data_IF_754542154877
#
_entry.id   IF_754542154877
#
_cell.length_a   1.000
_cell.length_b   1.000
_cell.length_c   1.000
_cell.angle_alpha   90.00
_cell.angle_beta   90.00
_cell.angle_gamma   90.00
#
_symmetry.space_group_name_H-M   'P 1'
#
loop_
_entity.id
_entity.type
_entity.pdbx_description
1 polymer ?
#
# COMPACT_ATOMS: atom_id res chain seq x y z
N UNK A 1 25.13 -52.06 -49.34
CA UNK A 1 24.51 -50.78 -48.52
C UNK A 1 24.38 -49.71 -49.50
N UNK A 2 23.21 -48.78 -49.09
CA UNK A 2 23.19 -47.62 -49.63
C UNK A 2 22.64 -47.25 -51.09
N UNK A 3 21.40 -48.08 -51.28
CA UNK A 3 20.47 -47.43 -52.85
C UNK A 3 19.45 -47.37 -52.39
N UNK A 4 18.86 -48.79 -51.47
CA UNK A 4 17.18 -48.19 -51.32
C UNK A 4 16.70 -47.39 -49.88
N UNK A 5 17.68 -46.57 -49.29
CA UNK A 5 17.14 -45.54 -48.29
C UNK A 5 16.69 -44.26 -48.59
N UNK A 6 17.63 -43.97 -49.82
CA UNK A 6 17.56 -42.40 -50.20
C UNK A 6 16.43 -41.81 -51.60
N UNK A 7 15.51 -43.05 -51.92
CA UNK A 7 14.10 -42.87 -52.78
C UNK A 7 13.05 -42.77 -52.03
N UNK A 8 12.90 -42.72 -50.95
CA UNK A 8 12.02 -42.15 -49.83
C UNK A 8 11.54 -40.56 -49.11
N UNK A 9 12.20 -40.02 -49.81
CA UNK A 9 12.55 -38.57 -48.96
C UNK A 9 11.58 -37.38 -49.51
N UNK A 10 11.31 -38.16 -50.83
CA UNK A 10 10.70 -37.38 -51.98
C UNK A 10 9.54 -37.28 -52.26
N UNK A 11 8.68 -38.28 -51.93
CA UNK A 11 7.35 -38.46 -52.44
C UNK A 11 6.17 -36.82 -52.00
N UNK A 12 5.91 -36.06 -52.56
CA UNK A 12 4.83 -35.01 -52.27
C UNK A 12 3.90 -35.42 -51.45
N UNK A 13 3.75 -35.32 -50.11
CA UNK A 13 3.01 -35.58 -49.28
C UNK A 13 1.10 -35.78 -49.78
N UNK A 14 0.89 -37.04 -49.97
CA UNK A 14 -0.44 -37.32 -50.72
C UNK A 14 -1.32 -35.91 -50.03
N UNK A 15 -2.37 -35.78 -51.26
CA UNK A 15 -3.27 -34.70 -50.96
C UNK A 15 -4.47 -34.77 -49.90
N UNK A 16 -4.54 -36.28 -49.69
CA UNK A 16 -5.23 -36.64 -48.54
C UNK A 16 -4.84 -35.98 -47.08
N UNK A 17 -3.96 -36.13 -46.79
CA UNK A 17 -3.03 -36.12 -45.28
C UNK A 17 -3.20 -34.27 -44.95
N UNK A 18 -3.33 -33.49 -46.69
CA UNK A 18 -2.57 -32.08 -46.19
C UNK A 18 -4.43 -31.38 -46.15
N UNK A 19 -5.56 -32.03 -46.66
CA UNK A 19 -6.68 -32.29 -46.72
C UNK A 19 -7.23 -32.17 -45.13
N UNK A 20 -7.20 -33.15 -44.34
CA UNK A 20 -7.37 -33.61 -42.82
C UNK A 20 -6.38 -32.68 -41.78
N UNK A 21 -5.19 -31.86 -42.15
CA UNK A 21 -4.48 -31.53 -41.31
C UNK A 21 -5.07 -30.20 -41.21
N UNK A 22 -6.03 -29.65 -42.36
CA UNK A 22 -6.41 -28.49 -43.35
C UNK A 22 -7.58 -27.90 -42.14
N UNK A 23 -8.82 -29.21 -42.16
CA UNK A 23 -9.80 -29.34 -41.41
C UNK A 23 -9.61 -29.14 -39.98
N UNK A 24 -8.58 -30.41 -39.55
CA UNK A 24 -8.47 -30.41 -38.15
C UNK A 24 -7.85 -28.40 -37.72
N UNK A 25 -7.40 -27.84 -38.40
CA UNK A 25 -6.18 -26.40 -38.48
C UNK A 25 -7.62 -25.11 -38.08
N UNK A 26 -8.46 -25.68 -39.47
CA UNK A 26 -10.17 -25.10 -38.99
C UNK A 26 -10.51 -24.60 -38.20
N UNK A 27 -10.86 -26.28 -37.55
CA UNK A 27 -11.80 -26.87 -36.63
C UNK A 27 -11.29 -26.25 -34.79
N UNK A 28 -10.52 -26.48 -35.05
CA UNK A 28 -8.84 -26.06 -33.90
C UNK A 28 -9.56 -24.39 -33.70
N UNK A 29 -9.00 -23.50 -35.15
CA UNK A 29 -9.12 -22.45 -34.96
C UNK A 29 -10.47 -22.14 -34.80
N UNK A 30 -11.49 -22.44 -34.95
CA UNK A 30 -13.33 -21.93 -34.62
C UNK A 30 -13.09 -22.13 -33.29
N UNK A 31 -13.03 -23.07 -32.62
CA UNK A 31 -13.25 -23.45 -31.39
C UNK A 31 -12.09 -22.31 -30.61
N UNK A 32 -10.91 -22.15 -31.01
CA UNK A 32 -10.17 -21.19 -30.08
C UNK A 32 -10.38 -19.31 -30.62
N UNK A 33 -11.42 -19.54 -31.56
CA UNK A 33 -11.49 -17.79 -31.97
C UNK A 33 -12.36 -17.49 -31.33
N UNK A 34 -13.82 -17.84 -31.00
CA UNK A 34 -14.42 -17.23 -29.73
C UNK A 34 -14.05 -16.88 -28.63
N UNK A 35 -13.16 -17.95 -27.87
CA UNK A 35 -12.18 -17.68 -26.55
C UNK A 35 -11.38 -16.61 -27.03
N UNK A 36 -10.66 -16.66 -27.96
CA UNK A 36 -9.73 -15.76 -28.16
C UNK A 36 -10.53 -14.07 -28.32
N UNK A 37 -11.52 -13.99 -28.98
CA UNK A 37 -12.20 -12.84 -29.24
C UNK A 37 -12.61 -12.58 -27.66
N UNK A 38 -13.59 -13.16 -26.78
CA UNK A 38 -13.98 -12.57 -25.45
C UNK A 38 -12.67 -12.55 -24.90
N UNK A 39 -11.44 -12.93 -24.73
CA UNK A 39 -10.15 -12.56 -23.81
C UNK A 39 -9.73 -11.16 -24.40
N UNK A 40 -9.58 -11.21 -25.74
CA UNK A 40 -9.40 -10.05 -26.19
C UNK A 40 -9.86 -9.08 -25.43
N UNK A 41 -11.57 -8.73 -25.89
CA UNK A 41 -12.36 -7.81 -25.31
C UNK A 41 -11.93 -7.35 -23.62
N UNK A 42 -12.26 -8.88 -22.79
CA UNK A 42 -11.87 -8.78 -21.45
C UNK A 42 -10.87 -7.61 -21.17
N UNK A 43 -9.82 -8.21 -21.50
CA UNK A 43 -8.17 -7.88 -21.90
C UNK A 43 -8.32 -6.36 -22.25
N UNK A 44 -8.69 -5.86 -23.16
CA UNK A 44 -9.08 -4.48 -23.89
C UNK A 44 -9.52 -3.33 -22.89
N UNK A 45 -10.52 -3.91 -22.08
CA UNK A 45 -11.61 -3.10 -20.98
C UNK A 45 -10.91 -3.40 -19.88
N UNK A 46 -9.79 -4.23 -19.24
CA UNK A 46 -9.28 -4.18 -18.03
C UNK A 46 -7.86 -3.58 -17.75
N UNK A 47 -7.13 -3.53 -18.80
CA UNK A 47 -5.81 -2.95 -19.18
C UNK A 47 -6.34 -1.26 -20.39
N UNK A 48 -7.31 -0.70 -20.42
CA UNK A 48 -7.52 0.23 -20.81
C UNK A 48 -8.24 0.74 -19.69
N UNK A 49 -8.59 0.53 -18.25
CA UNK A 49 -8.78 1.31 -17.19
C UNK A 49 -8.53 1.98 -16.91
N UNK A 50 -8.42 3.33 -16.18
CA UNK A 50 -7.60 4.60 -15.66
C UNK A 50 -7.65 4.19 -14.48
N UNK A 51 -6.33 4.14 -13.82
CA UNK A 51 -6.42 3.94 -12.03
C UNK A 51 -6.91 5.28 -11.21
N UNK A 52 -6.41 6.41 -11.94
CA UNK A 52 -6.82 7.22 -11.28
C UNK A 52 -8.07 8.16 -11.22
N UNK A 53 -9.07 7.86 -12.56
CA UNK A 53 -10.13 8.41 -12.80
C UNK A 53 -10.54 6.58 -13.20
N UNK A 54 -11.87 6.96 -12.42
CA UNK A 54 -12.91 5.48 -13.19
C UNK A 54 -14.50 5.92 -13.12
N UNK A 55 -14.96 5.34 -13.75
CA UNK A 55 -16.25 4.66 -14.35
C UNK A 55 -16.95 4.35 -12.88
N UNK A 56 -18.09 4.53 -12.28
CA UNK A 56 -19.12 4.28 -11.62
C UNK A 56 -20.46 4.53 -11.97
N UNK A 57 -20.92 3.15 -11.37
CA UNK A 57 -23.03 3.08 -11.62
C UNK A 57 -23.39 3.50 -10.67
N UNK A 58 -24.35 4.62 -10.33
CA UNK A 58 -25.04 4.80 -9.31
C UNK A 58 -26.37 4.01 -8.87
N UNK A 59 -27.31 4.10 -8.03
CA UNK A 59 -28.36 2.98 -7.82
C UNK A 59 -29.27 3.03 -8.78
N UNK A 60 -29.52 4.89 -9.03
CA UNK A 60 -30.34 4.79 -10.48
C UNK A 60 -29.58 4.70 -11.92
N UNK A 61 -29.03 3.89 -11.92
CA UNK A 61 -27.98 3.25 -13.04
C UNK A 61 -27.47 4.49 -13.86
N UNK A 62 -27.42 5.68 -12.94
CA UNK A 62 -26.35 6.94 -13.60
C UNK A 62 -25.26 6.55 -13.82
N UNK A 63 -23.98 6.56 -14.94
CA UNK A 63 -22.98 6.41 -14.79
C UNK A 63 -22.32 7.86 -14.67
N UNK A 64 -21.16 7.85 -13.51
CA UNK A 64 -20.45 9.14 -13.38
C UNK A 64 -19.17 8.80 -13.28
N UNK A 65 -18.23 9.59 -13.89
CA UNK A 65 -16.95 9.65 -13.44
C UNK A 65 -16.68 9.79 -12.24
N UNK A 66 -15.60 9.29 -11.57
CA UNK A 66 -14.91 10.08 -9.78
C UNK A 66 -13.71 10.09 -10.27
N UNK A 67 -13.25 11.34 -10.00
CA UNK A 67 -12.41 12.07 -10.34
C UNK A 67 -11.32 12.34 -9.06
N UNK A 68 -11.81 11.96 -8.14
CA UNK A 68 -11.33 12.44 -6.36
C UNK A 68 -9.81 12.16 -6.30
N UNK A 69 -9.58 11.04 -6.78
CA UNK A 69 -7.68 10.74 -6.89
C UNK A 69 -7.12 12.63 -7.86
N UNK A 70 -7.62 12.26 -8.71
CA UNK A 70 -6.86 13.37 -9.10
C UNK A 70 -7.15 14.81 -8.64
N UNK A 71 -8.53 15.10 -7.89
CA UNK A 71 -8.43 16.95 -6.80
C UNK A 71 -7.62 16.39 -6.33
N UNK A 72 -7.34 15.09 -5.28
CA UNK A 72 -6.18 14.81 -4.02
C UNK A 72 -4.63 15.29 -4.40
N UNK A 73 -4.49 15.12 -5.85
CA UNK A 73 -2.78 15.43 -6.96
C UNK A 73 -3.23 16.47 -6.93
N UNK A 74 -3.59 17.49 -7.27
CA UNK A 74 -3.99 19.06 -7.20
C UNK A 74 -3.76 19.83 -5.89
N UNK A 75 -4.33 19.30 -4.94
CA UNK A 75 -4.51 19.80 -3.24
C UNK A 75 -2.58 19.22 -2.94
N UNK A 76 -2.22 17.95 -3.40
CA UNK A 76 -0.55 17.76 -3.05
C UNK A 76 0.37 18.55 -3.78
N UNK A 77 0.22 19.16 -5.21
CA UNK A 77 1.37 19.35 -5.77
C UNK A 77 1.71 20.64 -5.49
N UNK A 78 1.40 21.41 -4.26
CA UNK A 78 2.52 22.59 -3.71
C UNK A 78 2.71 21.80 -2.28
N UNK A 79 2.96 20.67 -2.31
CA UNK A 79 3.30 20.22 -1.24
C UNK A 79 4.56 18.88 -1.02
N UNK A 80 5.39 18.90 0.22
CA UNK A 80 6.09 17.79 0.38
C UNK A 80 5.96 16.23 0.77
N UNK A 81 5.63 15.60 0.55
CA UNK A 81 5.23 14.16 0.48
C UNK A 81 6.86 13.96 1.75
N UNK A 82 6.47 13.23 3.16
CA UNK A 82 7.07 12.30 4.14
C UNK A 82 7.52 11.22 3.36
N UNK A 83 7.17 10.59 2.88
CA UNK A 83 7.38 9.16 2.39
C UNK A 83 7.35 9.42 0.74
N UNK A 84 7.83 7.90 0.00
CA UNK A 84 7.90 7.69 -1.44
C UNK A 84 7.41 6.20 -1.74
N UNK A 85 7.36 5.56 -2.97
CA UNK A 85 7.24 4.69 -3.43
C UNK A 85 8.33 3.91 -3.65
N UNK A 86 9.71 4.40 -3.43
CA UNK A 86 10.87 3.36 -3.11
C UNK A 86 11.26 3.26 -1.84
N UNK A 87 10.58 2.89 -1.03
CA UNK A 87 10.47 2.20 -0.04
C UNK A 87 11.97 1.79 0.60
N UNK A 88 13.04 2.88 0.44
CA UNK A 88 14.24 2.37 1.03
C UNK A 88 14.30 2.74 2.54
N UNK A 89 13.50 3.50 3.11
CA UNK A 89 14.06 3.40 4.80
C UNK A 89 12.60 2.59 5.31
N UNK A 90 12.58 1.56 5.84
CA UNK A 90 11.75 0.56 6.13
C UNK A 90 10.91 1.32 7.75
N UNK A 91 12.16 1.72 8.55
CA UNK A 91 11.57 2.32 9.95
C UNK A 91 10.96 3.95 9.98
N UNK A 92 11.80 4.24 8.44
CA UNK A 92 10.55 5.56 8.45
C UNK A 92 9.11 5.14 7.68
N UNK A 93 9.00 4.40 7.07
CA UNK A 93 7.25 3.78 6.47
C UNK A 93 6.87 2.74 7.91
N UNK A 94 7.63 2.44 9.22
CA UNK A 94 7.18 2.07 10.32
C UNK A 94 6.54 2.63 11.08
N UNK A 95 7.59 4.12 11.32
CA UNK A 95 7.41 4.81 12.18
C UNK A 95 5.51 5.82 11.64
N UNK A 96 5.56 5.57 9.90
CA UNK A 96 4.28 6.41 9.37
C UNK A 96 3.01 4.87 9.97
N UNK A 97 3.11 4.24 9.92
CA UNK A 97 2.12 3.10 10.05
C UNK A 97 2.03 3.26 11.11
N UNK A 98 2.83 3.02 12.21
CA UNK A 98 2.82 2.86 13.86
C UNK A 98 1.70 4.20 14.11
N UNK A 99 2.03 5.51 13.61
CA UNK A 99 1.21 7.11 13.70
C UNK A 99 0.06 6.40 13.18
N UNK A 100 -0.44 5.69 12.05
CA UNK A 100 -1.83 5.72 11.50
C UNK A 100 -2.70 4.65 11.85
N UNK A 101 -1.69 3.79 12.64
CA UNK A 101 -3.02 2.63 13.08
C UNK A 101 -2.70 2.85 14.99
N UNK A 102 -1.94 3.65 15.50
CA UNK A 102 -2.15 4.03 16.69
C UNK A 102 -3.62 4.81 17.28
N UNK A 103 -3.55 4.61 18.91
CA UNK A 103 -4.97 5.74 19.09
C UNK A 103 -4.65 7.26 19.06
N UNK A 104 -6.01 7.70 18.39
CA UNK A 104 -5.84 9.54 18.48
C UNK A 104 -4.61 10.21 18.92
N UNK A 105 -5.19 10.01 20.30
CA UNK A 105 -3.93 10.87 21.12
C UNK A 105 -2.65 10.44 21.22
N UNK A 106 -2.23 9.36 20.72
CA UNK A 106 -0.80 8.82 20.59
C UNK A 106 -0.54 9.15 19.47
N UNK A 107 -1.36 9.01 18.34
CA UNK A 107 -0.90 9.20 16.93
C UNK A 107 -0.44 10.96 16.79
N UNK A 108 -1.36 12.01 17.65
CA UNK A 108 -1.29 13.13 17.39
C UNK A 108 0.11 13.77 17.96
N UNK A 109 -0.06 12.92 18.95
CA UNK A 109 1.83 13.32 19.78
C UNK A 109 3.00 13.38 19.05
N UNK A 110 2.94 12.43 17.95
CA UNK A 110 4.12 11.91 17.11
C UNK A 110 3.52 12.74 16.05
N UNK A 111 2.48 12.64 15.24
CA UNK A 111 2.64 13.31 13.99
C UNK A 111 2.41 14.75 13.81
N UNK A 112 2.54 15.58 15.30
CA UNK A 112 2.58 17.15 15.70
C UNK A 112 4.07 17.40 14.83
N UNK A 113 4.69 16.46 15.36
CA UNK A 113 6.43 16.58 14.50
C UNK A 113 6.92 16.66 13.18
N UNK A 114 6.08 15.82 12.67
CA UNK A 114 6.25 15.23 11.71
C UNK A 114 5.49 16.03 10.37
N UNK A 115 4.54 15.99 10.91
CA UNK A 115 3.48 16.36 9.66
C UNK A 115 2.68 17.92 9.86
N UNK A 116 2.43 18.07 8.62
CA UNK A 116 1.51 19.59 8.77
C UNK A 116 -0.02 18.81 8.48
N UNK A 117 -0.41 17.88 7.69
CA UNK A 117 -1.49 17.36 6.93
C UNK A 117 -1.67 15.71 6.76
N UNK A 118 -2.63 15.46 6.95
CA UNK A 118 -2.79 13.85 6.75
C UNK A 118 -3.77 13.56 5.97
N UNK A 119 -3.43 12.97 4.72
CA UNK A 119 -4.16 12.82 3.62
C UNK A 119 -4.68 11.02 3.83
N UNK A 120 -5.63 10.58 3.74
CA UNK A 120 -6.19 9.37 3.76
C UNK A 120 -6.97 9.37 2.73
N UNK A 121 -7.16 7.75 1.85
CA UNK A 121 -8.29 7.35 1.26
C UNK A 121 -9.47 6.54 1.52
N UNK A 122 -10.65 6.95 1.44
CA UNK A 122 -11.63 7.37 2.48
C UNK A 122 -12.84 6.41 1.19
N UNK A 123 -13.93 5.72 1.66
CA UNK A 123 -15.30 5.81 0.99
C UNK A 123 -15.80 4.32 0.17
N UNK A 124 -15.03 3.64 0.99
CA UNK A 124 -15.01 1.85 0.84
C UNK A 124 -14.59 0.99 -0.46
N UNK A 125 -14.09 -0.20 -0.12
CA UNK A 125 -13.57 -0.57 -1.27
C UNK A 125 -11.89 -0.34 -2.10
N UNK A 126 -10.96 -1.20 -1.17
CA UNK A 126 -9.52 -1.38 -1.53
C UNK A 126 -8.90 0.31 -0.96
N UNK A 127 -9.86 1.30 -0.06
CA UNK A 127 -9.10 2.40 0.81
C UNK A 127 -8.15 1.96 2.12
N UNK A 128 -7.52 2.91 2.25
CA UNK A 128 -6.53 2.91 3.27
C UNK A 128 -7.01 2.07 4.68
N UNK A 129 -8.52 1.66 5.04
CA UNK A 129 -8.94 0.67 5.81
C UNK A 129 -8.25 -0.14 5.60
N UNK A 130 -9.17 -0.47 3.98
CA UNK A 130 -8.77 -2.14 3.85
C UNK A 130 -7.19 -2.51 3.80
N UNK A 131 -6.38 -1.66 3.45
CA UNK A 131 -4.77 -1.78 3.57
C UNK A 131 -4.63 -1.48 5.00
N UNK A 132 -5.23 -1.22 6.27
CA UNK A 132 -4.57 -0.83 7.79
C UNK A 132 -4.37 -2.18 8.37
N UNK A 133 -4.44 -3.03 8.35
CA UNK A 133 -4.07 -4.60 9.23
C UNK A 133 -2.58 -4.62 8.74
N UNK A 134 -2.19 -4.25 7.44
CA UNK A 134 -1.13 -4.86 6.91
C UNK A 134 -0.03 -3.44 7.55
N UNK A 135 -0.52 -1.74 7.47
CA UNK A 135 0.34 -0.99 8.13
C UNK A 135 0.69 -1.46 9.80
N UNK A 136 -0.53 -1.33 10.04
CA UNK A 136 -0.12 -2.15 12.04
C UNK A 136 0.86 -3.41 11.64
N UNK A 137 1.21 -4.29 10.82
CA UNK A 137 1.86 -5.38 11.13
C UNK A 137 3.41 -4.64 10.43
N UNK A 138 3.42 -4.15 9.87
CA UNK A 138 5.08 -2.93 9.69
C UNK A 138 4.82 -2.44 10.84
N UNK A 139 4.14 -1.35 11.62
CA UNK A 139 4.33 -0.50 12.53
C UNK A 139 5.01 -1.45 13.80
N UNK A 140 4.04 -3.04 14.32
CA UNK A 140 4.68 -3.98 14.84
C UNK A 140 5.89 -4.17 15.19
N UNK A 141 6.55 -4.41 13.48
CA UNK A 141 7.91 -5.16 13.64
C UNK A 141 8.88 -4.54 13.54
N UNK A 142 8.82 -2.89 13.72
CA UNK A 142 9.90 -1.67 13.55
C UNK A 142 9.60 -1.42 15.48
N UNK A 143 8.57 -0.92 15.64
CA UNK A 143 8.05 -0.57 17.26
C UNK A 143 7.17 -2.16 18.05
N UNK A 144 8.01 -2.82 18.65
CA UNK A 144 6.96 -3.91 19.30
C UNK A 144 6.23 -2.95 20.94
N UNK A 145 5.30 -4.53 21.01
CA UNK A 145 4.22 -3.89 22.29
C UNK A 145 2.59 -2.82 21.30
N UNK A 146 2.58 -2.47 20.08
CA UNK A 146 1.52 -2.11 19.72
C UNK A 146 0.21 -3.09 19.98
N UNK A 147 0.45 -4.39 19.13
CA UNK A 147 -0.49 -5.69 19.21
C UNK A 147 0.11 -6.36 19.93
N UNK A 148 -0.53 -7.41 20.74
CA UNK A 148 -0.01 -8.83 21.46
C UNK A 148 0.43 -9.55 20.93
N UNK A 149 0.65 -9.83 19.15
CA UNK A 149 1.04 -11.28 18.72
C UNK A 149 1.91 -10.08 17.40
N UNK A 150 2.65 -10.90 16.81
CA UNK A 150 3.20 -10.73 15.26
C UNK A 150 2.38 -9.88 14.30
N UNK A 151 0.97 -10.94 14.07
CA UNK A 151 0.40 -10.38 12.72
C UNK A 151 -0.78 -9.58 13.33
N UNK A 152 -0.61 -8.81 14.40
CA UNK A 152 -1.61 -7.60 14.61
C UNK A 152 -3.20 -8.56 14.18
N UNK A 153 -3.27 -9.65 15.08
CA UNK A 153 -4.55 -10.11 14.45
C UNK A 153 -5.67 -9.28 15.07
N UNK A 154 -5.52 -8.56 16.39
CA UNK A 154 -6.81 -7.73 17.11
C UNK A 154 -7.29 -6.67 16.06
N UNK A 155 -5.94 -6.35 14.94
CA UNK A 155 -6.25 -4.80 14.63
C UNK A 155 -6.74 -5.13 12.59
N UNK A 156 -8.20 -4.70 12.83
CA UNK A 156 -9.29 -5.43 11.73
C UNK A 156 -10.66 -5.36 11.67
N UNK A 157 -11.62 -5.79 11.05
CA UNK A 157 -12.83 -6.01 10.98
C UNK A 157 -13.20 -7.40 11.51
N UNK A 158 -14.53 -7.29 12.22
CA UNK A 158 -14.95 -8.75 12.51
C UNK A 158 -15.51 -9.06 11.11
N UNK A 159 -16.22 -10.45 11.09
CA UNK A 159 -16.98 -10.94 9.82
C UNK A 159 -17.97 -10.25 9.64
N UNK A 160 -18.54 -9.70 10.56
CA UNK A 160 -19.89 -8.62 10.46
C UNK A 160 -19.55 -7.30 9.83
N UNK A 161 -18.25 -7.15 9.42
CA UNK A 161 -17.88 -5.74 9.34
C UNK A 161 -17.92 -4.44 10.20
N UNK A 162 -17.69 -5.11 11.80
CA UNK A 162 -18.10 -4.59 12.63
C UNK A 162 -16.12 -4.07 13.00
N UNK A 163 -16.04 -2.47 13.26
CA UNK A 163 -14.28 -2.50 13.60
C UNK A 163 -14.10 -3.11 15.26
N UNK A 164 -12.85 -4.14 15.16
CA UNK A 164 -12.49 -4.11 16.43
C UNK A 164 -12.27 -3.26 17.16
N UNK A 165 -11.97 -2.93 18.64
CA UNK A 165 -11.95 -2.33 19.61
C UNK A 165 -10.42 -1.37 19.49
N UNK A 166 -9.71 -2.11 19.00
CA UNK A 166 -8.10 -1.57 18.41
C UNK A 166 -8.36 -0.80 16.95
N UNK A 167 -9.10 -1.20 16.25
CA UNK A 167 -9.15 -0.45 14.99
C UNK A 167 -10.14 0.59 15.31
N UNK A 168 -11.27 0.63 15.45
CA UNK A 168 -12.26 1.93 16.43
C UNK A 168 -11.34 3.03 16.96
N UNK A 169 -10.52 2.44 17.62
CA UNK A 169 -9.61 3.99 18.11
C UNK A 169 -8.89 3.96 17.09
N UNK A 170 -8.47 3.28 16.26
CA UNK A 170 -7.05 4.06 15.65
C UNK A 170 -7.42 5.43 14.41
N UNK A 171 -6.10 6.10 14.67
CA UNK A 171 -6.36 7.69 13.48
C UNK A 171 -6.86 7.20 12.67
N UNK A 172 -6.32 5.96 11.86
CA UNK A 172 -7.02 6.21 10.91
C UNK A 172 -8.48 5.74 10.45
N UNK A 173 -8.73 5.22 11.13
CA UNK A 173 -10.03 4.04 11.33
C UNK A 173 -10.82 5.78 11.69
N UNK A 174 -10.83 6.77 12.46
CA UNK A 174 -11.51 7.99 12.94
C UNK A 174 -11.72 8.93 11.34
N UNK A 175 -10.32 9.02 11.03
CA UNK A 175 -10.15 9.84 9.83
C UNK A 175 -11.27 9.56 8.35
N UNK A 176 -10.85 8.00 8.21
CA UNK A 176 -11.76 7.34 7.14
C UNK A 176 -13.24 7.29 7.13
N UNK A 177 -13.54 7.11 8.58
CA UNK A 177 -15.37 7.37 9.22
C UNK A 177 -15.81 8.76 9.30
N UNK A 178 -14.72 9.44 9.73
CA UNK A 178 -15.30 10.73 9.87
C UNK A 178 -16.62 11.48 9.43
N UNK A 179 -17.37 11.81 10.34
CA UNK A 179 -18.70 12.02 9.80
C UNK A 179 -19.74 11.45 9.72
N UNK A 180 -19.33 9.66 9.65
CA UNK A 180 -19.83 8.68 9.16
C UNK A 180 -20.20 7.56 10.23
N UNK A 181 -21.55 7.21 9.94
CA UNK A 181 -21.78 6.04 11.47
C UNK A 181 -21.60 6.90 12.94
N UNK A 182 -21.63 7.96 12.91
CA UNK A 182 -21.59 8.65 14.53
C UNK A 182 -19.91 8.95 14.83
N UNK A 183 -18.86 8.42 13.72
CA UNK A 183 -17.49 8.38 13.83
C UNK A 183 -17.17 10.53 13.56
N UNK A 184 -16.93 10.71 15.20
CA UNK A 184 -16.00 12.15 15.14
C UNK A 184 -14.31 12.15 15.21
N UNK A 185 -13.29 12.72 14.56
CA UNK A 185 -12.54 13.22 15.11
C UNK A 185 -12.62 14.10 15.90
N UNK A 186 -11.20 14.14 16.84
CA UNK A 186 -10.91 15.14 17.94
C UNK A 186 -10.19 15.98 16.90
N UNK A 187 -11.13 17.77 17.45
CA UNK A 187 -11.05 18.23 16.37
C UNK A 187 -9.65 19.45 16.97
N UNK A 188 -9.56 19.36 18.43
CA UNK A 188 -8.18 19.77 19.11
C UNK A 188 -6.88 19.21 18.63
N UNK A 189 -7.06 18.13 18.15
CA UNK A 189 -5.72 17.19 17.32
C UNK A 189 -5.93 17.28 16.01
N UNK A 190 -6.79 17.52 15.24
CA UNK A 190 -7.08 17.66 13.89
C UNK A 190 -8.42 17.81 13.00
N UNK A 191 -8.38 18.84 12.28
CA UNK A 191 -9.33 19.45 11.67
C UNK A 191 -9.46 18.99 10.06
N UNK A 192 -10.76 18.38 9.50
CA UNK A 192 -10.85 18.21 7.86
C UNK A 192 -10.45 19.53 7.39
N UNK A 193 -9.99 20.07 6.53
CA UNK A 193 -9.32 20.87 5.80
C UNK A 193 -9.69 20.66 4.12
N UNK A 194 -10.05 19.53 3.96
CA UNK A 194 -10.67 19.05 2.24
C UNK A 194 -11.24 17.89 2.69
N UNK A 195 -12.27 17.33 1.34
CA UNK A 195 -13.38 16.43 1.38
C UNK A 195 -13.29 16.19 -0.07
N UNK A 196 -13.30 15.13 -0.39
CA UNK A 196 -13.82 14.87 -2.18
C UNK A 196 -15.13 14.94 -2.42
N UNK A 197 -15.07 15.10 -4.17
CA UNK A 197 -16.78 15.25 -4.48
C UNK A 197 -17.62 14.28 -3.96
N UNK A 198 -17.05 12.59 -3.84
CA UNK A 198 -17.54 11.79 -3.41
C UNK A 198 -16.95 11.03 -1.68
N UNK A 199 -16.41 12.26 -1.50
CA UNK A 199 -15.72 11.17 -0.15
C UNK A 199 -14.95 10.38 -0.28
N UNK A 200 -13.95 10.18 -1.75
CA UNK A 200 -12.96 9.27 -1.87
C UNK A 200 -11.68 9.28 -1.38
N UNK A 201 -11.44 10.68 -1.07
CA UNK A 201 -10.16 11.57 -0.22
C UNK A 201 -10.56 12.69 0.55
N UNK A 202 -9.82 12.58 2.13
CA UNK A 202 -10.14 13.35 3.07
C UNK A 202 -8.41 13.69 3.56
N UNK A 203 -8.31 15.46 3.52
CA UNK A 203 -7.40 15.60 4.51
C UNK A 203 -7.77 16.07 5.43
N UNK A 204 -6.81 16.33 6.53
CA UNK A 204 -6.91 16.61 7.79
C UNK A 204 -5.72 17.67 7.94
N UNK A 205 -5.83 18.62 8.66
CA UNK A 205 -4.94 19.83 9.10
C UNK A 205 -4.38 19.04 10.47
N UNK A 206 -3.18 18.85 10.67
CA UNK A 206 -2.90 18.68 12.23
C UNK A 206 -2.81 19.94 13.13
N UNK A 207 -3.24 20.08 14.22
CA UNK A 207 -3.14 21.19 15.33
C UNK A 207 -2.27 21.07 15.97
N UNK A 208 -1.48 22.38 16.66
CA UNK A 208 -0.83 22.19 17.34
C UNK A 208 0.61 21.40 17.15
N UNK A 209 1.16 21.88 15.96
CA UNK A 209 2.00 21.12 14.94
C UNK A 209 3.61 22.28 15.67
N UNK A 210 4.43 21.69 16.08
CA UNK A 210 5.73 21.82 17.06
C UNK A 210 6.14 23.00 15.92
N UNK A 211 6.68 24.26 16.54
CA UNK A 211 7.27 25.18 15.57
C UNK A 211 9.08 24.97 15.90
N UNK A 212 9.38 24.51 16.98
CA UNK A 212 10.85 23.80 17.41
C UNK A 212 10.90 22.73 16.42
N UNK A 213 9.77 21.72 16.19
CA UNK A 213 10.52 20.95 15.47
C UNK A 213 10.63 20.89 13.44
N UNK A 214 10.24 22.10 13.40
CA UNK A 214 10.28 21.93 12.24
C UNK A 214 11.20 23.46 11.97
N UNK A 215 11.11 24.15 12.60
CA UNK A 215 12.77 24.73 12.74
C UNK A 215 14.08 24.10 12.79
N UNK A 216 13.99 23.08 13.60
CA UNK A 216 15.11 21.97 13.55
C UNK A 216 15.49 21.49 12.66
N UNK A 217 14.35 20.57 11.91
CA UNK A 217 14.24 20.19 10.82
C UNK A 217 14.86 20.76 9.29
N UNK A 218 14.14 21.74 9.46
CA UNK A 218 14.49 23.03 8.45
C UNK A 218 16.27 23.26 8.56
N UNK A 219 16.60 23.40 9.47
CA UNK A 219 18.36 23.83 10.09
C UNK A 219 19.40 22.50 8.97
N UNK A 220 19.82 23.45 7.85
CA UNK A 220 20.98 22.20 7.47
C UNK A 220 21.75 21.75 8.05
N UNK A 221 22.41 22.45 9.91
CA UNK A 221 23.28 22.10 10.28
C UNK A 221 22.81 20.43 11.10
N UNK A 222 22.00 20.19 10.89
CA UNK A 222 20.88 19.17 11.39
C UNK A 222 21.20 17.78 10.71
N UNK A 223 21.26 18.09 9.82
CA UNK A 223 21.43 17.05 8.36
C UNK A 223 22.82 16.42 8.45
N UNK A 224 22.86 14.54 8.16
CA UNK A 224 24.24 14.00 7.78
C UNK A 224 24.04 13.87 6.69
N UNK A 225 25.61 14.02 6.15
CA UNK A 225 26.18 13.65 5.10
C UNK A 225 26.50 12.37 4.94
N UNK A 226 26.91 11.79 4.13
CA UNK A 226 27.27 10.68 3.76
C UNK A 226 28.76 10.80 3.81
N UNK A 227 29.62 12.00 3.66
CA UNK A 227 30.87 12.06 3.80
C UNK A 227 30.64 13.68 3.55
N UNK A 228 32.02 14.20 4.12
CA UNK A 228 32.68 15.08 3.94
C UNK A 228 32.19 16.14 2.53
N UNK A 229 31.18 16.86 2.18
CA UNK A 229 31.51 17.54 1.39
C UNK A 229 30.30 16.70 0.19
N UNK A 230 29.71 15.44 0.84
CA UNK A 230 28.59 15.14 0.23
C UNK A 230 27.40 16.14 -0.30
N UNK A 231 26.80 16.07 -1.96
CA UNK A 231 25.82 16.79 -2.35
C UNK A 231 24.26 15.91 -1.56
N UNK A 232 24.52 15.12 -0.77
CA UNK A 232 23.39 14.19 -0.52
C UNK A 232 23.82 13.80 1.44
N UNK A 233 22.76 14.59 1.83
CA UNK A 233 22.77 14.90 3.39
C UNK A 233 20.90 15.04 3.73
N UNK A 234 21.38 13.39 4.83
CA UNK A 234 19.64 13.02 4.84
C UNK A 234 19.21 14.23 6.37
N UNK A 235 18.02 13.52 6.25
CA UNK A 235 17.14 14.67 7.48
C UNK A 235 17.00 13.93 8.62
N UNK A 236 16.86 14.04 9.45
CA UNK A 236 17.40 13.29 10.95
C UNK A 236 15.69 13.72 11.56
N UNK A 237 15.00 13.27 12.49
CA UNK A 237 14.01 12.67 13.42
C UNK A 237 14.45 14.42 14.48
N UNK A 238 13.17 15.00 14.72
CA UNK A 238 13.83 16.24 16.11
C UNK A 238 13.66 15.64 17.08
N UNK A 239 14.65 16.00 18.38
CA UNK A 239 14.89 15.30 19.09
C UNK A 239 13.54 15.25 20.24
N UNK A 240 12.47 15.89 20.10
CA UNK A 240 11.37 15.12 20.55
C UNK A 240 10.88 14.31 20.42
N UNK A 241 11.36 13.37 19.51
CA UNK A 241 10.87 12.02 18.73
C UNK A 241 11.41 10.90 19.32
N UNK A 242 13.11 11.62 19.87
CA UNK A 242 14.22 10.53 19.95
C UNK A 242 13.75 9.32 21.37
N UNK A 243 12.72 9.55 21.93
CA UNK A 243 12.17 8.36 23.34
C UNK A 243 11.52 7.32 22.24
N UNK A 244 11.18 7.73 21.06
CA UNK A 244 9.81 7.30 20.74
C UNK A 244 10.70 6.63 19.09
N UNK A 245 11.45 7.04 18.58
CA UNK A 245 12.81 6.66 17.75
C UNK A 245 13.56 5.14 18.30
N UNK A 246 13.83 5.75 19.55
CA UNK A 246 14.93 4.87 20.09
C UNK A 246 14.25 3.69 20.67
N UNK A 247 13.37 3.69 21.19
CA UNK A 247 12.39 2.24 20.63
C UNK A 247 12.17 1.60 19.64
N UNK A 248 12.88 1.77 18.75
CA UNK A 248 12.71 1.16 17.31
C UNK A 248 13.69 -0.15 17.13
N UNK A 249 13.27 -0.90 16.44
CA UNK A 249 14.40 -2.55 16.05
C UNK A 249 14.83 -2.51 14.69
N UNK A 250 15.92 -2.38 14.47
CA UNK A 250 16.43 -2.26 13.00
C UNK A 250 15.61 -3.56 12.39
N UNK A 251 15.29 -3.03 11.01
CA UNK A 251 14.35 -3.71 10.45
C UNK A 251 15.67 -4.64 9.68
N UNK A 252 16.03 -5.73 9.60
CA UNK A 252 16.98 -6.40 8.74
C UNK A 252 16.13 -7.41 7.63
N UNK A 253 16.65 -6.91 6.12
CA UNK A 253 15.87 -7.50 5.54
C UNK A 253 16.95 -8.84 4.88
N UNK A 254 15.59 -9.80 4.58
CA UNK A 254 15.90 -11.14 4.36
C UNK A 254 16.90 -11.04 3.37
N UNK A 255 17.40 -10.42 2.81
CA UNK A 255 18.46 -10.14 2.21
C UNK A 255 19.93 -10.02 2.28
N UNK A 256 19.87 -9.47 3.78
CA UNK A 256 21.32 -8.92 4.38
C UNK A 256 21.68 -10.68 4.88
N UNK A 257 22.06 -11.35 3.74
CA UNK A 257 23.10 -12.59 4.03
C UNK A 257 24.03 -12.54 4.68
N UNK A 258 24.78 -11.49 5.41
CA UNK A 258 25.85 -11.65 6.02
C UNK A 258 25.57 -10.72 7.08
N UNK A 259 24.55 -11.04 7.84
CA UNK A 259 24.50 -10.57 8.75
C UNK A 259 23.65 -11.54 9.90
N UNK A 260 24.24 -11.83 10.98
CA UNK A 260 23.81 -12.40 11.98
C UNK A 260 22.07 -12.52 12.11
N UNK A 261 20.92 -13.04 12.44
CA UNK A 261 19.74 -12.64 12.83
C UNK A 261 19.71 -12.32 14.56
N UNK A 262 19.31 -11.56 15.21
CA UNK A 262 19.25 -11.69 16.96
C UNK A 262 17.92 -12.77 16.92
N UNK A 263 18.28 -12.88 17.78
CA UNK A 263 16.87 -14.23 19.18
C UNK A 263 15.93 -14.21 18.62
N UNK A 264 15.86 -12.65 19.34
CA UNK A 264 14.27 -12.17 19.12
C UNK A 264 13.31 -11.98 17.55
N UNK A 265 14.68 -11.55 16.65
CA UNK A 265 13.70 -11.40 15.14
C UNK A 265 13.68 -13.07 14.75
N UNK A 266 14.51 -14.01 15.22
CA UNK A 266 14.08 -15.18 14.82
C UNK A 266 12.85 -15.85 14.95
N UNK A 267 12.82 -15.67 16.90
CA UNK A 267 11.45 -15.92 17.54
C UNK A 267 10.34 -15.07 16.78
N UNK A 268 9.98 -14.21 16.66
CA UNK A 268 9.14 -12.85 16.25
C UNK A 268 8.98 -13.97 14.61
N UNK A 269 9.83 -13.91 13.90
CA UNK A 269 9.36 -14.44 12.37
C UNK A 269 9.18 -15.81 12.26
N UNK A 270 9.59 -16.72 13.73
CA UNK A 270 8.98 -18.17 13.77
C UNK A 270 7.86 -17.87 13.65
N UNK A 271 7.39 -17.06 15.16
CA UNK A 271 5.77 -17.00 15.40
C UNK A 271 5.14 -16.24 14.37
N UNK A 272 5.53 -15.55 13.71
CA UNK A 272 4.38 -15.02 12.13
C UNK A 272 4.35 -16.00 11.32
N UNK A 273 5.58 -16.56 10.87
CA UNK A 273 5.35 -17.68 9.98
C UNK A 273 4.28 -18.80 10.35
N UNK A 274 4.38 -19.32 11.36
CA UNK A 274 3.72 -19.83 11.93
C UNK A 274 2.10 -19.67 12.39
N UNK A 275 1.90 -18.60 12.72
CA UNK A 275 0.27 -17.69 12.69
C UNK A 275 0.13 -17.70 10.72
N UNK A 276 0.87 -17.27 9.76
CA UNK A 276 0.82 -17.70 8.50
C UNK A 276 0.26 -18.41 8.00
N UNK A 277 0.99 -18.99 8.23
CA UNK A 277 1.06 -20.76 7.51
C UNK A 277 0.08 -21.62 7.78
N UNK A 278 -1.26 -21.38 8.26
CA UNK A 278 -2.28 -22.13 9.15
C UNK A 278 -1.84 -23.07 10.16
N UNK A 279 -1.71 -23.21 11.38
CA UNK A 279 -1.95 -23.73 12.09
C UNK A 279 -2.36 -25.25 11.94
#
# INVERSE_FOLDING_TARGET
>A
MSSSLHEKLHEPASVKPRLLAGLVLTFVFFVYADQFYQYSHLFAERSSSPQIMFKARLQNNKEIIVDDYREAYHWLRKRTSIADGNTWNHEHIATLGRILTAPEAEAHSLARHLADYVLVWAGGGGDDLAKSPHLARIGNSVYPGHCSDPTCSQFGFHQDRSPTPMMAESLLFKMCMAGQMGVTVNETFFQLAFTSKYGKVRVFKVKKVSKKSKDWVADPANRVCDAPGSWFCSGQYPPALQEFISKRRDFKQLEDFNVKKDTHSQKYHEEYMRRMGGG
#
